data_IF_700586148106
#
_entry.id   IF_700586148106
#
_cell.length_a   1.000
_cell.length_b   1.000
_cell.length_c   1.000
_cell.angle_alpha   90.00
_cell.angle_beta   90.00
_cell.angle_gamma   90.00
#
_symmetry.space_group_name_H-M   'P 1'
#
loop_
_entity.id
_entity.type
_entity.pdbx_description
1 polymer ?
#
# COMPACT_ATOMS: atom_id res chain seq x y z
N UNK A 1 -23.23 26.81 1.14
CA UNK A 1 -23.15 27.64 0.37
C UNK A 1 -22.79 26.93 -1.44
N UNK A 2 -23.21 27.21 -2.28
CA UNK A 2 -23.37 26.61 -3.58
C UNK A 2 -22.05 27.68 -4.26
N UNK A 3 -20.86 27.17 -4.05
CA UNK A 3 -19.89 28.12 -5.01
C UNK A 3 -19.68 27.38 -6.59
N UNK A 4 -19.15 28.04 -7.40
CA UNK A 4 -19.52 27.79 -8.79
C UNK A 4 -18.06 27.56 -9.27
N UNK A 5 -17.68 25.89 -8.60
CA UNK A 5 -16.18 25.56 -9.25
C UNK A 5 -16.45 24.41 -10.35
N UNK A 6 -15.83 25.18 -11.67
CA UNK A 6 -15.64 24.78 -12.88
C UNK A 6 -14.98 22.92 -12.70
N UNK A 7 -14.08 22.88 -12.22
CA UNK A 7 -13.22 21.94 -12.14
C UNK A 7 -11.87 21.51 -11.12
N UNK A 8 -10.94 20.42 -10.96
CA UNK A 8 -10.20 20.38 -10.33
C UNK A 8 -9.03 19.58 -11.25
N UNK A 9 -7.62 20.48 -10.87
CA UNK A 9 -6.74 19.66 -11.22
C UNK A 9 -5.49 19.12 -10.53
N UNK A 10 -5.17 17.76 -10.07
CA UNK A 10 -4.07 17.42 -9.47
C UNK A 10 -2.78 17.84 -9.52
N UNK A 11 -1.81 18.35 -8.85
CA UNK A 11 -1.04 18.45 -8.61
C UNK A 11 0.19 17.31 -7.86
N UNK A 12 0.60 16.82 -8.84
CA UNK A 12 0.90 16.99 -10.16
C UNK A 12 0.63 15.32 -10.85
N UNK A 13 0.79 15.30 -12.30
CA UNK A 13 0.39 14.50 -13.23
C UNK A 13 2.00 13.75 -12.99
N UNK A 14 2.55 14.11 -13.33
CA UNK A 14 4.32 13.46 -12.64
C UNK A 14 4.91 14.31 -12.04
N UNK A 15 5.96 13.18 -11.13
CA UNK A 15 7.05 13.76 -10.34
C UNK A 15 7.64 14.79 -11.35
N UNK A 16 7.97 15.55 -10.22
CA UNK A 16 8.87 17.01 -11.15
C UNK A 16 9.97 17.59 -10.42
N UNK A 17 10.52 18.48 -10.85
CA UNK A 17 11.59 19.19 -10.16
C UNK A 17 11.23 20.45 -9.09
N UNK A 18 11.05 19.60 -7.55
CA UNK A 18 10.47 20.84 -7.16
C UNK A 18 11.95 22.28 -6.20
N UNK A 19 12.09 22.59 -7.29
CA UNK A 19 12.42 23.99 -6.28
C UNK A 19 13.62 23.80 -5.73
N UNK A 20 14.40 23.00 -6.60
CA UNK A 20 15.89 22.42 -5.76
C UNK A 20 16.34 21.16 -5.66
N UNK A 21 15.15 20.38 -5.87
CA UNK A 21 15.66 18.69 -5.72
C UNK A 21 13.81 18.07 -6.63
N UNK A 22 14.71 17.02 -7.17
CA UNK A 22 13.96 16.07 -7.21
C UNK A 22 13.49 15.14 -6.33
N UNK A 23 13.75 15.21 -5.39
CA UNK A 23 13.74 13.83 -3.88
C UNK A 23 12.11 14.44 -3.57
N UNK A 24 11.43 15.41 -3.40
CA UNK A 24 9.79 15.20 -2.82
C UNK A 24 9.06 15.11 -4.24
N UNK A 25 8.28 14.50 -4.35
CA UNK A 25 7.17 13.66 -4.93
C UNK A 25 5.97 13.37 -5.37
N UNK A 26 5.50 14.40 -5.94
CA UNK A 26 3.75 14.61 -5.96
C UNK A 26 2.89 14.12 -6.70
N UNK A 27 3.64 13.70 -7.68
CA UNK A 27 3.01 12.89 -8.73
C UNK A 27 2.43 11.44 -8.65
N UNK A 28 0.85 11.98 -9.01
CA UNK A 28 0.32 10.73 -9.85
C UNK A 28 0.92 9.49 -10.26
N UNK A 29 2.03 10.03 -11.08
CA UNK A 29 3.30 8.89 -11.85
C UNK A 29 4.16 9.09 -11.35
N UNK A 30 4.81 7.98 -10.83
CA UNK A 30 6.52 8.07 -10.42
C UNK A 30 7.59 8.43 -11.46
N UNK A 31 8.43 9.25 -11.59
CA UNK A 31 9.26 9.03 -12.55
C UNK A 31 10.54 9.00 -11.80
N UNK A 32 11.03 7.76 -12.28
CA UNK A 32 12.81 7.55 -12.05
C UNK A 32 13.58 8.10 -12.94
N UNK A 33 14.12 9.41 -11.87
CA UNK A 33 15.24 9.97 -12.24
C UNK A 33 16.53 9.42 -11.87
N UNK A 34 17.74 9.36 -13.07
CA UNK A 34 18.98 9.07 -12.73
C UNK A 34 19.68 10.24 -12.29
N UNK A 35 20.55 9.88 -11.71
CA UNK A 35 21.56 10.80 -10.17
C UNK A 35 21.88 12.14 -10.98
N UNK A 36 21.92 12.11 -12.57
CA UNK A 36 22.34 13.07 -12.94
C UNK A 36 21.31 14.34 -13.19
N UNK A 37 20.09 14.08 -13.01
CA UNK A 37 19.23 14.77 -12.89
C UNK A 37 19.30 15.80 -11.84
N UNK A 38 19.16 17.19 -11.95
CA UNK A 38 19.45 18.10 -11.14
C UNK A 38 20.95 18.15 -10.93
N UNK A 39 21.61 17.90 -11.71
CA UNK A 39 23.47 18.35 -11.51
C UNK A 39 23.62 19.78 -12.29
N UNK A 40 24.67 20.55 -11.78
CA UNK A 40 24.95 21.85 -12.01
C UNK A 40 25.27 21.90 -13.38
N UNK A 41 26.04 20.66 -13.92
CA UNK A 41 26.81 20.58 -15.44
C UNK A 41 25.32 20.42 -16.18
N UNK A 42 24.25 20.15 -15.87
CA UNK A 42 22.87 19.74 -16.89
C UNK A 42 22.60 18.66 -17.27
N UNK A 43 21.62 18.21 -17.21
CA UNK A 43 21.66 16.69 -17.65
C UNK A 43 20.33 16.49 -18.84
N UNK A 44 20.68 16.08 -19.84
CA UNK A 44 19.24 15.93 -21.03
C UNK A 44 18.71 14.34 -20.92
N UNK A 45 17.97 14.13 -20.42
CA UNK A 45 17.32 12.51 -20.29
C UNK A 45 16.95 12.12 -21.77
N UNK A 46 17.09 11.25 -21.87
CA UNK A 46 16.58 10.17 -23.20
C UNK A 46 14.99 10.28 -22.55
N UNK A 47 14.14 9.95 -23.58
CA UNK A 47 12.46 9.52 -23.33
C UNK A 47 12.72 8.25 -22.98
N UNK A 48 13.57 7.44 -23.47
CA UNK A 48 13.84 6.48 -22.88
C UNK A 48 13.88 5.76 -21.02
N UNK A 49 15.01 6.85 -21.28
CA UNK A 49 15.36 6.51 -19.79
C UNK A 49 14.81 7.32 -18.36
N UNK A 50 13.43 7.98 -18.64
CA UNK A 50 12.39 8.63 -18.02
C UNK A 50 11.18 7.33 -18.14
N UNK A 51 10.67 6.20 -17.12
CA UNK A 51 9.84 5.77 -16.81
C UNK A 51 8.82 6.36 -16.07
N UNK A 52 7.90 6.57 -16.34
CA UNK A 52 6.73 6.48 -15.62
C UNK A 52 5.66 5.81 -14.82
N UNK A 53 5.66 5.52 -13.83
CA UNK A 53 5.09 4.07 -13.31
C UNK A 53 3.72 4.59 -12.62
N UNK A 54 2.59 4.30 -12.81
CA UNK A 54 1.39 4.83 -11.91
C UNK A 54 1.36 4.43 -10.68
N UNK A 55 1.30 5.40 -9.53
CA UNK A 55 0.89 5.15 -8.15
C UNK A 55 -0.31 4.59 -7.79
N UNK A 56 -1.21 4.28 -7.12
CA UNK A 56 -2.57 3.73 -6.45
C UNK A 56 -3.64 5.27 -6.32
N UNK A 57 -3.09 6.31 -6.23
CA UNK A 57 -3.23 7.39 -6.37
C UNK A 57 -3.85 7.76 -7.87
N UNK A 58 -3.13 7.61 -9.03
CA UNK A 58 -3.10 7.65 -10.30
C UNK A 58 -4.83 6.67 -10.55
N UNK A 59 -4.61 5.73 -10.20
CA UNK A 59 -5.96 4.87 -10.44
C UNK A 59 -7.21 5.19 -9.69
N UNK A 60 -6.96 5.97 -8.65
CA UNK A 60 -8.29 6.43 -7.92
C UNK A 60 -8.35 7.78 -8.32
N UNK A 61 -7.68 8.87 -9.05
CA UNK A 61 -7.89 9.71 -10.01
C UNK A 61 -8.70 9.49 -10.80
N UNK A 62 -8.13 8.69 -11.78
CA UNK A 62 -8.83 7.84 -12.81
C UNK A 62 -10.05 7.20 -12.60
N UNK A 63 -10.90 6.57 -11.44
CA UNK A 63 -12.29 6.69 -11.21
C UNK A 63 -12.49 7.59 -11.14
N UNK A 64 -12.33 8.67 -10.46
CA UNK A 64 -13.29 9.74 -10.09
C UNK A 64 -13.43 10.34 -11.42
N UNK A 65 -12.67 10.77 -12.20
CA UNK A 65 -12.62 11.47 -13.57
C UNK A 65 -13.29 10.92 -14.26
N UNK A 66 -13.37 9.08 -14.48
CA UNK A 66 -14.54 8.74 -15.11
C UNK A 66 -15.71 8.11 -14.66
N UNK A 67 -15.99 8.53 -13.12
CA UNK A 67 -17.44 7.99 -12.40
C UNK A 67 -18.15 9.66 -12.32
N UNK A 68 -16.90 10.31 -12.02
CA UNK A 68 -17.43 11.99 -11.76
C UNK A 68 -18.10 12.12 -10.16
N UNK A 69 -17.78 11.05 -9.52
CA UNK A 69 -18.13 9.97 -8.40
C UNK A 69 -17.03 9.56 -7.02
N UNK A 70 -17.00 9.92 -6.36
CA UNK A 70 -15.67 9.31 -5.14
C UNK A 70 -16.84 7.89 -4.68
N UNK A 71 -15.52 7.03 -5.00
CA UNK A 71 -16.13 5.63 -4.52
C UNK A 71 -16.12 6.09 -3.06
N UNK A 72 -17.53 5.01 -2.84
CA UNK A 72 -17.96 4.96 -1.50
C UNK A 72 -16.50 3.81 -0.53
N UNK A 73 -16.75 4.53 0.21
CA UNK A 73 -15.02 3.45 1.20
C UNK A 73 -15.90 1.89 1.25
N UNK A 74 -14.98 1.66 0.35
CA UNK A 74 -14.73 0.37 0.52
C UNK A 74 -14.63 -0.43 1.92
N UNK A 75 -15.27 -1.06 2.28
CA UNK A 75 -15.83 -2.47 3.35
C UNK A 75 -14.86 -3.11 3.25
N UNK A 76 -13.52 -3.69 2.87
CA UNK A 76 -12.44 -4.11 2.15
C UNK A 76 -11.32 -4.55 3.12
N UNK A 77 -11.65 -5.23 4.28
CA UNK A 77 -10.55 -6.05 5.04
C UNK A 77 -11.61 -6.70 6.08
N UNK A 78 -12.95 -6.96 5.92
CA UNK A 78 -13.89 -7.82 6.87
C UNK A 78 -14.62 -9.13 6.38
N UNK A 79 -14.44 -8.81 4.81
CA UNK A 79 -15.54 -10.14 4.12
C UNK A 79 -14.38 -11.11 3.68
N UNK A 80 -13.10 -11.12 3.11
CA UNK A 80 -12.13 -12.16 2.46
C UNK A 80 -12.37 -13.09 3.49
N UNK A 81 -12.98 -14.40 3.05
CA UNK A 81 -12.98 -15.76 3.72
C UNK A 81 -11.78 -16.55 3.87
N UNK A 82 -10.75 -16.21 3.47
CA UNK A 82 -9.23 -16.77 3.18
C UNK A 82 -8.92 -16.11 4.25
N UNK A 83 -9.24 -14.76 4.86
CA UNK A 83 -8.41 -14.59 6.02
C UNK A 83 -9.20 -14.60 7.28
N UNK A 84 -10.24 -14.82 7.52
CA UNK A 84 -11.36 -15.81 8.56
C UNK A 84 -10.31 -17.11 8.36
N UNK A 85 -10.47 -17.74 7.41
CA UNK A 85 -10.04 -19.21 7.58
C UNK A 85 -8.50 -19.14 8.32
N UNK A 86 -7.72 -18.04 7.99
CA UNK A 86 -6.10 -18.72 7.95
C UNK A 86 -6.16 -17.39 9.84
N UNK A 87 -6.85 -16.68 10.39
CA UNK A 87 -6.97 -16.43 11.49
C UNK A 87 -7.49 -17.35 12.16
N UNK A 88 -9.19 -18.06 12.05
CA UNK A 88 -9.67 -19.25 12.74
C UNK A 88 -8.50 -20.61 12.83
N UNK A 89 -7.32 -20.89 11.88
CA UNK A 89 -6.63 -21.84 11.80
C UNK A 89 -5.46 -21.85 12.90
N UNK A 90 -5.31 -20.23 12.59
CA UNK A 90 -4.22 -19.95 13.56
C UNK A 90 -4.69 -20.19 15.28
N UNK A 91 -5.78 -19.79 15.64
CA UNK A 91 -6.32 -19.82 17.08
C UNK A 91 -6.17 -21.24 17.60
N UNK A 92 -7.28 -21.86 16.22
CA UNK A 92 -7.22 -23.67 16.53
C UNK A 92 -6.08 -24.49 16.85
N UNK A 93 -5.26 -23.96 16.27
CA UNK A 93 -3.58 -24.77 16.31
C UNK A 93 -3.18 -24.49 17.29
N UNK A 94 -2.64 -23.40 17.88
CA UNK A 94 -2.12 -22.99 18.80
C UNK A 94 -3.13 -23.13 20.55
N UNK A 95 -4.54 -23.32 20.39
CA UNK A 95 -5.56 -24.03 21.38
C UNK A 95 -4.71 -25.37 21.51
N UNK A 96 -4.77 -26.41 20.22
CA UNK A 96 -4.53 -27.28 20.12
C UNK A 96 -3.24 -28.04 20.93
N UNK A 97 -2.05 -27.22 20.09
CA UNK A 97 -0.62 -27.22 21.13
C UNK A 97 -0.82 -27.29 22.30
N UNK A 98 -1.32 -25.84 22.88
CA UNK A 98 -1.59 -25.79 24.40
C UNK A 98 -2.37 -26.87 25.11
N UNK A 99 -3.08 -27.55 24.90
CA UNK A 99 -3.88 -28.31 25.10
C UNK A 99 -3.19 -29.94 25.28
N UNK A 100 -2.53 -30.13 24.15
CA UNK A 100 -1.46 -30.96 24.16
C UNK A 100 0.04 -30.88 24.72
N UNK A 101 0.60 -30.32 25.02
CA UNK A 101 1.39 -29.57 25.98
C UNK A 101 0.99 -29.66 27.75
N UNK A 102 -0.21 -28.77 28.24
CA UNK A 102 -0.78 -29.31 29.26
C UNK A 102 -0.74 -31.03 29.49
N UNK A 103 -1.59 -31.74 28.40
CA UNK A 103 -1.67 -33.17 28.97
C UNK A 103 -0.45 -33.77 28.88
N UNK A 104 0.57 -33.65 28.41
CA UNK A 104 1.99 -34.06 27.97
C UNK A 104 3.00 -33.73 29.28
N UNK A 105 2.60 -32.27 29.82
CA UNK A 105 3.31 -32.43 31.01
C UNK A 105 2.49 -33.16 32.58
N UNK A 106 1.16 -33.35 32.42
CA UNK A 106 0.60 -34.02 33.53
C UNK A 106 0.72 -35.67 33.31
N UNK A 107 1.30 -35.39 32.02
CA UNK A 107 1.70 -37.42 31.92
C UNK A 107 2.95 -37.59 32.43
N UNK A 108 4.04 -36.77 32.47
CA UNK A 108 5.00 -35.95 33.27
C UNK A 108 5.29 -36.59 34.69
N UNK A 109 4.32 -35.63 34.77
CA UNK A 109 3.75 -35.67 36.36
C UNK A 109 3.73 -36.20 37.01
N UNK A 110 2.65 -37.45 36.50
CA UNK A 110 2.69 -39.18 37.11
C UNK A 110 3.92 -40.17 37.36
N UNK A 111 4.69 -40.07 36.22
CA UNK A 111 5.53 -41.00 36.00
C UNK A 111 6.97 -40.32 37.33
N UNK A 112 6.94 -39.13 37.95
CA UNK A 112 7.91 -38.91 39.38
C UNK A 112 7.00 -38.88 40.60
N UNK A 113 5.82 -39.19 40.64
CA UNK A 113 4.83 -40.32 42.22
C UNK A 113 4.95 -41.51 42.32
N UNK A 114 5.29 -42.67 41.15
CA UNK A 114 5.37 -43.64 41.48
C UNK A 114 7.22 -44.28 41.31
#
# INVERSE_FOLDING_TARGET
EVIPILGYTAWSFLDNYEWGSFEPRFGLFYVDYPPQAGSHEGYTPKPTDLQRIARPAAGFISQIAKSKCFPEAEAEATSNPTFLVLCFSMVIGSAMAFNLYRRRRSATSYDKII
#
